data_IF_425053939674
#
_entry.id   IF_425053939674
#
_cell.length_a   1.000
_cell.length_b   1.000
_cell.length_c   1.000
_cell.angle_alpha   90.00
_cell.angle_beta   90.00
_cell.angle_gamma   90.00
#
_symmetry.space_group_name_H-M   'P 1'
#
loop_
_entity.id
_entity.type
_entity.pdbx_description
1 polymer ?
#
# COMPACT_ATOMS: atom_id res chain seq x y z
N UNK A 1 -18.06 -10.90 0.26
CA UNK A 1 -18.32 -10.68 1.46
C UNK A 1 -19.49 -10.86 1.79
N UNK A 2 -20.91 -11.35 2.11
CA UNK A 2 -22.08 -10.95 2.63
C UNK A 2 -22.30 -10.28 3.38
N UNK A 3 -21.44 -10.99 4.44
CA UNK A 3 -21.39 -10.08 5.97
C UNK A 3 -21.35 -8.62 6.40
N UNK A 4 -20.98 -7.98 5.31
CA UNK A 4 -20.33 -6.40 5.60
C UNK A 4 -21.47 -5.47 5.73
N UNK A 5 -22.63 -5.64 5.84
CA UNK A 5 -23.83 -4.83 6.77
C UNK A 5 -24.84 -5.52 7.47
N UNK A 6 -24.02 -5.84 8.19
CA UNK A 6 -25.04 -6.65 9.55
C UNK A 6 -26.56 -5.80 9.78
N UNK A 7 -26.39 -4.64 9.65
CA UNK A 7 -27.52 -3.50 10.06
C UNK A 7 -28.32 -3.08 8.95
N UNK A 8 -28.39 -3.50 8.00
CA UNK A 8 -28.90 -3.17 7.00
C UNK A 8 -29.17 -1.52 6.32
N UNK A 9 -27.78 -0.91 6.79
CA UNK A 9 -27.30 0.63 6.82
C UNK A 9 -27.82 0.59 4.74
N UNK A 10 -28.51 1.52 4.71
CA UNK A 10 -28.35 2.28 3.22
C UNK A 10 -26.80 2.81 3.03
N UNK A 11 -25.94 1.84 2.45
CA UNK A 11 -24.63 2.14 1.56
C UNK A 11 -25.15 2.72 0.09
N UNK A 12 -24.59 4.47 -0.10
CA UNK A 12 -24.65 4.81 -1.30
C UNK A 12 -23.40 4.47 -2.08
N UNK A 13 -23.39 4.15 -3.15
CA UNK A 13 -22.09 4.56 -4.12
C UNK A 13 -22.41 5.70 -5.00
N UNK A 14 -21.31 5.87 -5.20
CA UNK A 14 -21.32 7.33 -6.55
C UNK A 14 -20.28 7.02 -7.74
N UNK A 15 -20.65 6.98 -9.20
CA UNK A 15 -19.88 6.14 -9.94
C UNK A 15 -20.10 7.34 -11.24
N UNK A 16 -18.95 7.50 -12.12
CA UNK A 16 -18.52 8.34 -13.43
C UNK A 16 -19.86 7.37 -14.51
N UNK A 17 -20.08 5.50 -14.07
CA UNK A 17 -20.73 5.62 -14.80
C UNK A 17 -22.20 6.07 -15.29
N UNK A 18 -22.62 5.82 -16.75
CA UNK A 18 -23.86 6.62 -16.86
C UNK A 18 -24.87 5.71 -17.26
N UNK A 19 -24.41 4.38 -18.01
CA UNK A 19 -25.62 3.41 -17.68
C UNK A 19 -25.62 2.70 -16.88
N UNK A 20 -26.41 2.12 -15.52
CA UNK A 20 -26.93 1.45 -14.81
C UNK A 20 -26.99 -0.15 -14.99
N UNK A 21 -26.54 -0.50 -16.41
CA UNK A 21 -26.13 -2.43 -16.94
C UNK A 21 -25.28 -2.16 -17.20
N UNK A 22 -24.28 -1.47 -17.13
CA UNK A 22 -22.41 -1.69 -17.29
C UNK A 22 -22.03 -2.53 -16.65
N UNK A 23 -22.95 -2.37 -14.90
CA UNK A 23 -22.28 -2.94 -13.86
C UNK A 23 -23.09 -3.21 -12.85
N UNK A 24 -23.40 -4.27 -11.79
CA UNK A 24 -24.54 -4.75 -11.03
C UNK A 24 -23.84 -4.06 -10.13
N UNK A 25 -24.92 -3.94 -8.58
CA UNK A 25 -24.51 -3.12 -7.78
C UNK A 25 -23.47 -4.22 -7.10
N UNK A 26 -23.60 -5.54 -7.30
CA UNK A 26 -22.64 -6.67 -6.63
C UNK A 26 -21.16 -6.26 -7.31
N UNK A 27 -21.02 -5.95 -8.23
CA UNK A 27 -19.64 -5.70 -9.34
C UNK A 27 -19.15 -4.41 -8.61
N UNK A 28 -20.15 -3.48 -8.48
CA UNK A 28 -19.65 -1.85 -8.02
C UNK A 28 -19.13 -2.16 -6.57
N UNK A 29 -20.21 -2.64 -5.55
CA UNK A 29 -19.47 -2.80 -4.58
C UNK A 29 -18.25 -3.41 -4.63
N UNK A 30 -18.27 -4.63 -5.04
CA UNK A 30 -16.67 -5.30 -5.55
C UNK A 30 -15.65 -4.44 -5.72
N UNK A 31 -16.30 -3.96 -6.45
CA UNK A 31 -15.06 -2.84 -7.45
C UNK A 31 -14.40 -1.64 -6.20
N UNK A 32 -15.60 -1.16 -5.40
CA UNK A 32 -15.32 0.22 -4.27
C UNK A 32 -14.56 -0.65 -3.23
N UNK A 33 -14.99 -1.71 -3.29
CA UNK A 33 -14.33 -2.40 -1.71
C UNK A 33 -12.43 -2.70 -2.46
N UNK A 34 -12.18 -2.91 -3.43
CA UNK A 34 -10.70 -2.65 -3.79
C UNK A 34 -9.96 -1.50 -3.58
N UNK A 35 -10.71 -0.30 -3.30
CA UNK A 35 -10.06 0.69 -2.81
C UNK A 35 -9.42 0.49 -1.69
N UNK A 36 -9.68 -0.39 -0.65
CA UNK A 36 -9.07 -0.91 0.91
C UNK A 36 -7.48 -1.29 0.51
N UNK A 37 -7.31 -2.05 -0.67
CA UNK A 37 -5.80 -1.90 -1.25
C UNK A 37 -4.80 -0.72 -1.53
N UNK A 38 -5.26 0.27 -1.88
CA UNK A 38 -5.07 1.59 -2.13
C UNK A 38 -4.88 2.35 -0.79
N UNK A 39 -5.54 1.86 0.49
CA UNK A 39 -5.27 2.73 1.84
C UNK A 39 -4.64 1.90 2.69
N UNK A 40 -4.60 -0.02 2.47
CA UNK A 40 -3.17 -0.66 3.11
C UNK A 40 -2.23 -0.21 2.46
N UNK A 41 -2.01 0.47 0.90
CA UNK A 41 -0.54 0.20 0.71
C UNK A 41 -0.14 1.75 1.05
N UNK A 42 -1.24 2.84 1.44
CA UNK A 42 -1.08 4.24 1.89
C UNK A 42 -0.19 4.00 3.09
N UNK A 43 -1.01 3.22 4.12
CA UNK A 43 -1.03 2.74 5.72
C UNK A 43 0.30 2.19 5.77
N UNK A 44 0.78 1.64 5.09
CA UNK A 44 1.90 0.59 4.85
C UNK A 44 3.26 1.54 4.42
N UNK A 45 3.06 2.64 3.52
CA UNK A 45 4.34 3.60 3.11
C UNK A 45 4.14 4.70 4.52
N UNK A 46 3.67 5.28 4.82
CA UNK A 46 2.90 5.60 6.03
C UNK A 46 3.51 5.30 7.44
N UNK A 47 3.60 4.19 7.52
CA UNK A 47 3.69 3.49 8.94
C UNK A 47 4.95 2.75 9.24
N UNK A 48 5.46 2.02 8.39
CA UNK A 48 6.06 0.92 7.86
C UNK A 48 7.84 1.30 7.21
N UNK A 49 7.70 1.64 6.57
CA UNK A 49 8.95 2.67 5.80
C UNK A 49 9.47 3.87 6.18
N UNK A 50 8.26 4.93 7.28
CA UNK A 50 8.68 6.07 8.22
C UNK A 50 9.28 5.18 9.33
N UNK A 51 10.61 5.42 9.63
CA UNK A 51 11.09 4.69 10.66
C UNK A 51 11.10 5.35 12.13
N UNK A 52 11.31 4.47 13.27
CA UNK A 52 10.52 4.60 14.54
C UNK A 52 10.86 6.22 14.93
N UNK A 53 9.52 7.03 16.03
CA UNK A 53 9.24 7.51 16.25
C UNK A 53 10.09 8.42 17.25
N UNK A 54 11.53 8.43 16.57
CA UNK A 54 12.31 9.34 17.26
C UNK A 54 12.51 10.41 16.76
N UNK A 55 12.48 10.61 15.75
CA UNK A 55 12.98 11.55 14.52
C UNK A 55 12.48 12.34 13.55
N UNK A 56 10.61 12.08 13.89
CA UNK A 56 9.44 12.76 13.69
C UNK A 56 9.37 14.10 14.52
N UNK A 57 10.02 15.16 14.47
CA UNK A 57 9.52 15.98 15.58
C UNK A 57 8.92 16.83 14.91
N UNK A 58 7.86 17.04 16.10
CA UNK A 58 6.20 17.81 15.64
C UNK A 58 7.01 19.35 14.34
N UNK A 59 8.00 19.62 14.32
CA UNK A 59 8.29 20.81 13.14
C UNK A 59 8.37 19.46 11.78
N UNK A 60 8.51 18.64 11.86
CA UNK A 60 8.37 17.30 10.60
C UNK A 60 7.54 17.34 9.97
N UNK A 61 6.31 17.77 10.56
CA UNK A 61 4.64 17.59 9.98
C UNK A 61 4.62 18.62 8.89
N UNK A 62 5.37 20.07 9.35
CA UNK A 62 5.42 21.15 8.54
C UNK A 62 6.09 21.06 7.18
N UNK A 63 6.51 19.58 7.16
CA UNK A 63 7.87 19.19 5.92
C UNK A 63 7.51 17.85 5.03
N UNK A 64 5.92 18.03 5.27
CA UNK A 64 5.62 17.02 3.98
C UNK A 64 5.17 17.62 3.06
N UNK A 65 6.51 17.71 2.13
CA UNK A 65 5.92 18.57 0.90
C UNK A 65 6.22 17.54 -0.42
N UNK A 66 5.22 17.84 -1.41
CA UNK A 66 5.27 16.82 -2.40
C UNK A 66 6.38 16.16 -3.39
N UNK A 67 7.20 16.78 -3.45
CA UNK A 67 8.57 15.74 -3.52
C UNK A 67 8.77 14.64 -2.17
N UNK A 68 9.04 14.58 -1.03
CA UNK A 68 8.82 13.93 -0.08
C UNK A 68 7.95 13.01 -0.11
N UNK A 69 6.45 13.53 -0.03
CA UNK A 69 5.26 12.41 -0.47
C UNK A 69 6.06 11.60 -1.72
N UNK A 70 6.26 12.04 -2.72
CA UNK A 70 6.72 10.83 -3.69
C UNK A 70 8.25 10.25 -3.77
N UNK A 71 8.82 10.91 -2.80
CA UNK A 71 9.82 9.83 -2.56
C UNK A 71 9.65 8.71 -1.55
N UNK A 72 8.85 8.86 -0.54
CA UNK A 72 8.06 7.94 0.06
C UNK A 72 7.18 6.70 -0.73
N UNK A 73 6.54 7.28 -1.55
CA UNK A 73 5.70 6.40 -2.74
C UNK A 73 6.49 5.60 -3.69
N UNK A 74 7.61 6.40 -4.33
CA UNK A 74 8.31 5.90 -4.93
C UNK A 74 9.21 4.13 -4.14
N UNK A 75 9.89 4.86 -2.66
CA UNK A 75 10.26 3.47 -2.01
C UNK A 75 8.77 2.73 -1.77
N UNK A 76 8.26 3.08 -1.74
CA UNK A 76 7.21 1.75 -1.06
C UNK A 76 6.90 1.34 -2.67
N UNK A 77 6.75 1.47 -3.95
CA UNK A 77 6.79 1.29 -4.88
C UNK A 77 7.96 0.05 -5.57
N UNK A 78 9.10 0.66 -5.07
CA UNK A 78 10.09 -0.15 -5.03
C UNK A 78 10.22 -1.43 -4.38
N UNK A 79 10.20 -1.29 -2.91
CA UNK A 79 9.84 -2.47 -2.31
C UNK A 79 8.66 -3.55 -3.02
N UNK A 80 7.72 -3.23 -3.27
CA UNK A 80 6.43 -3.79 -3.54
C UNK A 80 6.81 -5.01 -4.89
N UNK A 81 7.67 -3.59 -5.63
CA UNK A 81 7.94 -4.27 -7.14
C UNK A 81 8.87 -5.84 -6.94
N UNK A 82 9.88 -5.63 -5.91
CA UNK A 82 10.22 -6.33 -5.84
C UNK A 82 10.58 -7.59 -4.79
N UNK A 83 8.89 -7.56 -4.12
CA UNK A 83 8.26 -8.29 -3.80
C UNK A 83 7.81 -8.92 -4.45
N UNK A 84 7.16 -8.79 -5.62
CA UNK A 84 6.15 -9.47 -6.64
C UNK A 84 7.52 -10.48 -7.20
N UNK A 85 7.84 -9.45 -7.68
CA UNK A 85 9.50 -10.65 -8.73
C UNK A 85 9.81 -11.59 -7.77
N UNK A 86 10.10 -11.59 -6.19
CA UNK A 86 10.71 -12.71 -5.35
C UNK A 86 9.62 -13.73 -5.16
N UNK A 87 8.38 -13.42 -5.58
CA UNK A 87 6.90 -14.01 -5.09
C UNK A 87 6.88 -14.95 -6.71
N UNK A 88 7.25 -14.18 -7.92
CA UNK A 88 6.83 -15.09 -9.05
C UNK A 88 8.04 -16.13 -9.53
N UNK A 89 9.33 -15.89 -9.01
CA UNK A 89 10.72 -16.60 -8.62
C UNK A 89 10.46 -17.92 -8.11
N UNK A 90 9.51 -17.46 -7.20
CA UNK A 90 9.38 -18.32 -6.05
C UNK A 90 7.87 -19.37 -6.02
N UNK A 91 7.21 -19.08 -7.23
CA UNK A 91 5.42 -19.57 -7.39
C UNK A 91 4.54 -19.33 -6.35
N UNK A 92 5.14 -18.18 -5.18
CA UNK A 92 4.32 -17.73 -4.46
C UNK A 92 3.34 -16.83 -4.80
N UNK A 93 2.33 -16.27 -4.18
CA UNK A 93 1.68 -14.88 -4.22
C UNK A 93 2.31 -13.97 -3.69
N UNK A 94 2.73 -12.66 -4.28
CA UNK A 94 2.95 -11.59 -3.42
C UNK A 94 2.70 -11.37 -2.05
N UNK A 95 1.24 -11.55 -1.76
CA UNK A 95 0.76 -10.63 -0.75
C UNK A 95 1.08 -12.06 0.70
N UNK A 96 0.99 -12.75 0.55
CA UNK A 96 2.06 -13.71 1.57
C UNK A 96 3.35 -13.05 2.07
N UNK A 97 3.99 -12.06 1.05
CA UNK A 97 5.25 -11.64 1.81
C UNK A 97 4.91 -10.33 2.89
N UNK A 98 5.56 -10.16 3.72
CA UNK A 98 5.13 -9.02 4.55
C UNK A 98 6.20 -8.20 4.92
N UNK A 99 5.79 -6.57 4.10
CA UNK A 99 6.70 -5.82 3.91
C UNK A 99 7.43 -4.95 4.68
N UNK A 100 7.25 -5.46 6.08
CA UNK A 100 8.26 -5.17 7.34
C UNK A 100 9.48 -5.78 6.96
N UNK A 101 9.10 -7.87 6.72
CA UNK A 101 10.51 -8.34 6.66
C UNK A 101 11.04 -7.89 5.66
N UNK A 102 10.52 -7.62 4.11
CA UNK A 102 11.05 -7.15 2.94
C UNK A 102 11.98 -5.51 2.78
N UNK A 103 11.45 -5.28 3.63
CA UNK A 103 12.82 -3.97 4.38
C UNK A 103 13.79 -3.98 5.03
N UNK A 104 13.40 -4.84 5.97
CA UNK A 104 14.40 -5.13 6.73
C UNK A 104 15.70 -6.20 6.28
N UNK A 105 15.15 -7.04 5.06
CA UNK A 105 16.46 -7.68 4.32
C UNK A 105 16.76 -6.71 2.91
N UNK A 106 15.77 -6.07 2.43
CA UNK A 106 16.68 -4.81 2.01
C UNK A 106 17.46 -3.96 2.79
N UNK A 107 17.81 -3.03 3.54
CA UNK A 107 18.44 -2.29 4.55
C UNK A 107 19.44 -3.32 4.75
N UNK A 108 19.27 -4.26 5.19
CA UNK A 108 20.74 -5.57 5.27
C UNK A 108 21.38 -5.65 3.97
N UNK A 109 20.78 -5.78 3.07
CA UNK A 109 21.74 -5.92 1.86
C UNK A 109 22.11 -4.65 1.06
N UNK A 110 21.56 -3.64 1.43
CA UNK A 110 22.05 -1.95 0.84
C UNK A 110 23.27 -1.88 1.96
N UNK A 111 23.00 -2.42 3.66
CA UNK A 111 24.10 -2.14 4.28
C UNK A 111 25.83 -2.87 4.30
N UNK A 112 25.33 -4.14 3.71
CA UNK A 112 26.40 -4.86 3.47
C UNK A 112 26.84 -4.71 2.12
N UNK A 113 26.43 -4.00 0.75
CA UNK A 113 26.94 -4.01 0.14
C UNK A 113 27.88 -2.45 -0.40
N UNK A 114 27.91 -2.03 0.60
CA UNK A 114 28.91 -0.63 1.36
C UNK A 114 30.22 -0.56 1.10
N UNK A 115 31.11 -1.66 0.76
CA UNK A 115 32.05 -1.83 0.19
C UNK A 115 32.72 -1.21 -0.98
N UNK A 116 32.60 0.13 -1.61
CA UNK A 116 33.25 0.02 -3.09
C UNK A 116 33.67 1.26 -2.52
N UNK A 117 35.41 1.31 -3.12
CA UNK A 117 36.46 2.54 -2.92
C UNK A 117 36.58 3.76 -3.12
#
# INVERSE_FOLDING_TARGET
MPEANPDGELITGVTTLLDARELSTVELAGAYAQRWEHESALGEAKSRLLTPPGRCSPRSHRRWSLPRCGGLLLAHYAVRWLMCQAADGAGYASDWMGLTHTVRVVRRGAEGGTAIP
#
